data_IF_579576831338
#
_entry.id   IF_579576831338
#
_cell.length_a   1.000
_cell.length_b   1.000
_cell.length_c   1.000
_cell.angle_alpha   90.00
_cell.angle_beta   90.00
_cell.angle_gamma   90.00
#
_symmetry.space_group_name_H-M   'P 1'
#
loop_
_entity.id
_entity.type
_entity.pdbx_description
1 polymer ?
#
# COMPACT_ATOMS: atom_id res chain seq x y z
N UNK A 1 -40.63 -31.52 -0.13
CA UNK A 1 -40.49 -31.61 1.21
C UNK A 1 -39.69 -31.07 1.57
N UNK A 2 -39.42 -29.60 2.23
CA UNK A 2 -38.69 -29.26 2.95
C UNK A 2 -38.14 -29.79 4.08
N UNK A 3 -37.11 -30.62 3.83
CA UNK A 3 -35.85 -31.45 5.41
C UNK A 3 -36.12 -30.55 6.08
N UNK A 4 -36.21 -30.62 7.20
CA UNK A 4 -35.81 -29.62 8.51
C UNK A 4 -34.63 -30.67 8.96
N UNK A 5 -33.62 -29.75 8.64
CA UNK A 5 -31.70 -29.78 9.31
C UNK A 5 -32.12 -30.06 11.13
N UNK A 6 -31.50 -31.28 11.38
CA UNK A 6 -31.81 -31.32 13.13
C UNK A 6 -31.31 -30.32 13.82
N UNK A 7 -31.88 -29.73 14.92
CA UNK A 7 -31.91 -28.75 15.87
C UNK A 7 -29.91 -28.44 16.23
N UNK A 8 -29.47 -29.75 16.34
CA UNK A 8 -28.27 -30.39 16.88
C UNK A 8 -27.19 -29.04 15.83
N UNK A 9 -27.53 -29.57 14.69
CA UNK A 9 -26.77 -29.37 13.53
C UNK A 9 -26.65 -27.99 13.36
N UNK A 10 -27.80 -27.40 13.07
CA UNK A 10 -28.41 -26.39 13.44
C UNK A 10 -27.14 -25.39 14.23
N UNK A 11 -27.46 -25.45 16.00
CA UNK A 11 -26.63 -24.83 16.99
C UNK A 11 -25.35 -25.27 16.28
N UNK A 12 -24.97 -26.69 15.83
CA UNK A 12 -22.82 -26.51 15.65
C UNK A 12 -22.25 -25.85 14.60
N UNK A 13 -23.53 -25.37 13.41
CA UNK A 13 -23.36 -24.08 12.59
C UNK A 13 -23.06 -23.18 13.32
N UNK A 14 -23.89 -22.31 13.84
CA UNK A 14 -23.97 -21.27 14.56
C UNK A 14 -22.69 -20.93 15.29
N UNK A 15 -22.53 -21.98 16.24
CA UNK A 15 -21.18 -21.91 17.11
C UNK A 15 -19.92 -22.14 15.95
N UNK A 16 -19.82 -22.22 15.36
CA UNK A 16 -18.96 -22.50 13.57
C UNK A 16 -19.02 -20.79 13.68
N UNK A 17 -19.94 -20.73 13.42
CA UNK A 17 -19.98 -18.92 12.67
C UNK A 17 -19.75 -17.69 13.62
N UNK A 18 -20.11 -18.23 14.79
CA UNK A 18 -19.71 -17.24 16.15
C UNK A 18 -17.93 -17.28 16.43
N UNK A 19 -17.70 -18.27 16.02
CA UNK A 19 -16.14 -18.29 16.34
C UNK A 19 -15.08 -17.43 15.44
N UNK A 20 -15.89 -17.68 13.88
CA UNK A 20 -15.50 -16.80 12.49
C UNK A 20 -15.57 -15.59 12.80
N UNK A 21 -16.57 -15.05 13.32
CA UNK A 21 -16.94 -13.59 13.68
C UNK A 21 -15.48 -12.88 14.44
N UNK A 22 -15.94 -13.85 15.71
CA UNK A 22 -14.77 -13.47 16.88
C UNK A 22 -13.69 -13.11 16.27
N UNK A 23 -13.19 -13.84 15.70
CA UNK A 23 -11.94 -13.98 14.79
C UNK A 23 -11.43 -13.12 13.91
N UNK A 24 -12.43 -12.78 13.34
CA UNK A 24 -12.52 -11.47 12.39
C UNK A 24 -12.60 -10.16 12.59
N UNK A 25 -13.25 -10.39 13.79
CA UNK A 25 -13.56 -9.13 14.95
C UNK A 25 -11.56 -8.88 15.73
N UNK A 26 -11.52 -9.55 15.76
CA UNK A 26 -9.94 -9.55 16.72
C UNK A 26 -8.56 -9.29 15.68
N UNK A 27 -8.92 -9.86 14.63
CA UNK A 27 -7.95 -9.34 13.46
C UNK A 27 -7.76 -7.49 13.10
N UNK A 28 -9.63 -7.55 13.11
CA UNK A 28 -10.12 -6.07 12.89
C UNK A 28 -9.30 -5.40 14.33
N UNK A 29 -9.53 -5.63 14.98
CA UNK A 29 -8.89 -4.93 16.59
C UNK A 29 -7.55 -4.92 16.71
N UNK A 30 -6.81 -5.60 16.53
CA UNK A 30 -5.03 -6.14 16.18
C UNK A 30 -4.76 -4.76 15.06
N UNK A 31 -5.54 -4.90 14.05
CA UNK A 31 -4.60 -3.88 13.04
C UNK A 31 -5.16 -2.60 13.07
N UNK A 32 -6.44 -2.11 13.88
CA UNK A 32 -6.95 -0.88 14.19
C UNK A 32 -5.45 -0.48 15.25
N UNK A 33 -5.03 -1.09 16.32
CA UNK A 33 -4.14 -0.82 17.53
C UNK A 33 -2.62 -0.69 16.83
N UNK A 34 -2.62 -1.88 15.89
CA UNK A 34 -1.14 -1.14 15.22
C UNK A 34 -1.19 0.15 14.48
N UNK A 35 -2.18 0.26 13.87
CA UNK A 35 -2.86 1.68 12.65
C UNK A 35 -2.57 3.37 13.80
N UNK A 36 -2.93 2.61 15.21
CA UNK A 36 -3.16 3.66 16.43
C UNK A 36 -1.73 3.87 16.80
N UNK A 37 -1.37 2.80 16.99
CA UNK A 37 0.72 2.67 17.01
C UNK A 37 1.20 3.62 16.56
N UNK A 38 1.41 3.52 14.83
CA UNK A 38 1.76 3.87 13.90
C UNK A 38 1.26 5.54 13.60
N UNK A 39 0.44 5.81 14.18
CA UNK A 39 -0.03 7.41 14.37
C UNK A 39 0.36 8.01 15.07
N UNK A 40 0.71 7.34 16.64
CA UNK A 40 1.41 7.61 18.10
C UNK A 40 3.19 8.01 17.24
N UNK A 41 3.32 7.08 17.03
CA UNK A 41 4.64 7.29 16.99
C UNK A 41 5.01 8.42 15.65
N UNK A 42 4.32 8.57 14.56
CA UNK A 42 4.43 9.67 13.42
C UNK A 42 4.04 11.17 14.37
N UNK A 43 2.92 10.92 15.32
CA UNK A 43 2.89 12.36 15.94
C UNK A 43 3.93 12.52 16.69
N UNK A 44 4.83 11.96 17.41
CA UNK A 44 5.38 12.14 18.45
C UNK A 44 6.93 12.59 17.67
N UNK A 45 7.87 12.10 16.39
CA UNK A 45 8.58 12.47 15.37
C UNK A 45 8.01 13.82 15.20
N UNK A 46 6.91 14.45 14.86
CA UNK A 46 6.59 15.69 14.20
C UNK A 46 6.83 17.18 15.27
N UNK A 47 6.68 16.34 16.78
CA UNK A 47 6.48 16.97 18.16
C UNK A 47 8.57 17.21 18.00
N UNK A 48 9.62 16.71 17.65
CA UNK A 48 11.01 16.91 17.99
C UNK A 48 11.17 18.06 17.08
N UNK A 49 11.06 17.95 15.91
CA UNK A 49 11.20 19.06 14.98
C UNK A 49 10.00 20.14 15.38
N UNK A 50 10.93 21.26 15.88
CA UNK A 50 10.19 22.92 16.25
C UNK A 50 9.57 23.46 14.99
N UNK A 51 8.42 23.04 14.36
CA UNK A 51 8.26 23.43 12.96
C UNK A 51 7.50 24.79 13.69
N UNK A 52 7.06 25.77 13.54
CA UNK A 52 6.74 27.42 14.41
C UNK A 52 5.33 26.73 14.42
N UNK A 53 4.17 26.73 15.08
CA UNK A 53 3.11 26.98 15.58
C UNK A 53 2.45 27.96 14.36
N UNK A 54 1.93 27.39 13.03
CA UNK A 54 1.59 28.72 11.94
C UNK A 54 0.57 29.18 13.20
N UNK A 55 0.37 30.63 12.99
CA UNK A 55 -0.37 31.93 13.27
C UNK A 55 -1.40 31.80 12.10
N UNK A 56 -2.43 31.16 12.29
CA UNK A 56 -3.33 31.29 11.28
C UNK A 56 -4.56 30.82 12.05
N UNK A 57 -6.14 31.09 11.17
CA UNK A 57 -6.96 30.22 11.94
C UNK A 57 -7.36 29.34 12.09
N UNK A 58 -7.87 28.67 13.34
CA UNK A 58 -7.81 27.54 13.90
C UNK A 58 -8.50 26.64 12.78
N UNK A 59 -7.86 25.16 12.16
CA UNK A 59 -8.17 24.56 11.11
C UNK A 59 -9.87 24.02 11.55
N UNK A 60 -10.51 25.04 10.84
CA UNK A 60 -12.34 24.46 11.22
C UNK A 60 -12.24 22.87 10.80
N UNK A 61 -12.73 21.97 11.68
CA UNK A 61 -13.15 20.76 11.48
C UNK A 61 -13.50 20.41 10.17
N UNK A 62 -13.05 19.55 9.23
CA UNK A 62 -14.06 18.82 8.11
C UNK A 62 -15.55 18.57 8.93
N UNK A 63 -16.41 18.74 8.12
CA UNK A 63 -17.50 17.46 8.34
C UNK A 63 -17.47 16.44 7.44
N UNK A 64 -18.20 15.64 8.02
CA UNK A 64 -18.03 14.18 7.64
C UNK A 64 -17.95 13.89 6.12
N UNK A 65 -19.07 14.82 5.59
CA UNK A 65 -19.04 14.67 4.02
C UNK A 65 -17.80 14.83 3.20
N UNK A 66 -17.49 15.94 3.61
CA UNK A 66 -15.88 16.79 3.14
C UNK A 66 -14.86 15.57 3.51
N UNK A 67 -14.70 15.25 4.23
CA UNK A 67 -14.08 14.12 4.66
C UNK A 67 -14.03 12.89 3.67
N UNK A 68 -15.11 12.39 3.69
CA UNK A 68 -15.27 11.33 2.66
C UNK A 68 -14.60 11.57 1.39
N UNK A 69 -15.55 12.95 0.63
CA UNK A 69 -14.74 13.57 -0.74
C UNK A 69 -13.75 13.66 -0.69
N UNK A 70 -13.02 13.94 0.06
CA UNK A 70 -11.56 14.26 0.12
C UNK A 70 -10.82 12.38 0.24
N UNK A 71 -11.03 11.60 1.07
CA UNK A 71 -10.77 10.22 0.54
C UNK A 71 -11.27 9.84 -0.86
N UNK A 72 -12.07 10.17 -1.47
CA UNK A 72 -12.52 9.37 -2.84
C UNK A 72 -11.46 9.95 -3.68
N UNK A 73 -11.29 11.32 -3.53
CA UNK A 73 -9.89 12.14 -4.54
C UNK A 73 -8.40 12.12 -4.26
N UNK A 74 -7.86 11.46 -2.71
CA UNK A 74 -6.88 10.86 -2.90
C UNK A 74 -7.10 9.16 -2.87
N UNK A 75 -8.22 8.41 -3.28
CA UNK A 75 -7.86 6.88 -3.59
C UNK A 75 -7.66 7.15 -5.30
N UNK A 76 -8.33 8.10 -5.87
CA UNK A 76 -7.98 8.18 -7.24
C UNK A 76 -6.83 8.70 -7.74
N UNK A 77 -6.74 10.00 -7.10
CA UNK A 77 -4.84 10.20 -7.15
C UNK A 77 -3.99 8.77 -6.86
N UNK A 78 -4.06 8.27 -5.50
CA UNK A 78 -3.17 6.94 -5.52
C UNK A 78 -3.46 5.95 -7.04
N UNK A 79 -4.18 6.05 -7.41
CA UNK A 79 -4.77 5.22 -8.25
C UNK A 79 -4.20 5.84 -9.18
N UNK A 80 -3.83 6.40 -9.80
CA UNK A 80 -3.46 7.12 -11.46
C UNK A 80 -1.51 7.07 -10.84
N UNK A 81 -1.08 7.64 -9.63
CA UNK A 81 0.30 7.10 -9.51
C UNK A 81 0.64 5.74 -9.66
N UNK A 82 0.08 4.97 -9.20
CA UNK A 82 0.06 3.29 -9.42
C UNK A 82 0.17 2.90 -10.84
N UNK A 83 -0.13 3.53 -11.48
CA UNK A 83 -0.58 3.56 -13.18
C UNK A 83 0.65 3.99 -13.61
N UNK A 84 0.45 5.20 -13.85
CA UNK A 84 2.26 5.85 -14.11
C UNK A 84 3.44 5.19 -13.36
N UNK A 85 3.53 4.97 -12.17
CA UNK A 85 4.87 4.02 -11.77
C UNK A 85 5.01 2.71 -12.73
N UNK A 86 3.26 2.02 -12.94
CA UNK A 86 3.93 0.41 -13.80
C UNK A 86 4.26 0.94 -15.05
N UNK A 87 3.61 1.91 -15.30
CA UNK A 87 4.12 2.45 -16.78
C UNK A 87 6.04 2.79 -16.94
N UNK A 88 6.41 3.28 -15.93
CA UNK A 88 7.48 3.50 -15.53
C UNK A 88 8.66 2.45 -15.77
N UNK A 89 7.94 1.53 -14.72
CA UNK A 89 8.54 -0.14 -14.44
C UNK A 89 8.57 -1.10 -15.65
N UNK A 90 7.74 -0.80 -16.58
CA UNK A 90 7.36 -1.68 -17.41
C UNK A 90 8.35 -1.10 -18.75
N UNK A 91 8.54 0.25 -18.90
CA UNK A 91 9.87 0.98 -19.91
C UNK A 91 11.32 0.15 -19.13
N UNK A 92 11.45 0.22 -18.08
CA UNK A 92 12.52 -0.22 -17.28
C UNK A 92 12.99 -1.35 -17.54
N UNK A 93 11.85 -2.16 -17.57
CA UNK A 93 12.08 -4.20 -17.68
C UNK A 93 12.25 -4.27 -19.34
N UNK A 94 11.80 -3.22 -19.90
CA UNK A 94 12.11 -3.15 -22.01
C UNK A 94 13.51 -2.57 -21.60
N UNK A 95 14.22 -1.61 -20.62
CA UNK A 95 15.56 -1.34 -20.88
C UNK A 95 16.50 -2.43 -20.22
N UNK A 96 16.30 -3.38 -19.78
CA UNK A 96 16.77 -4.29 -18.85
C UNK A 96 17.08 -5.45 -20.11
N UNK A 97 15.80 -5.88 -20.81
CA UNK A 97 16.36 -6.77 -21.85
C UNK A 97 16.98 -6.27 -22.77
N UNK A 98 17.14 -5.01 -23.17
CA UNK A 98 18.25 -4.41 -24.12
C UNK A 98 19.91 -4.77 -23.37
N UNK A 99 19.92 -4.55 -22.53
CA UNK A 99 21.60 -4.52 -21.69
C UNK A 99 21.71 -6.02 -21.87
N UNK A 100 23.24 -6.30 -22.30
CA UNK A 100 23.95 -7.46 -21.93
C UNK A 100 24.23 -7.84 -20.21
N UNK A 101 23.33 -9.11 -19.77
CA UNK A 101 23.76 -9.37 -18.73
C UNK A 101 24.13 -10.92 -18.36
N UNK A 102 24.96 -11.21 -17.73
CA UNK A 102 25.30 -12.35 -17.60
C UNK A 102 24.47 -13.54 -16.75
N UNK A 103 23.49 -13.36 -16.02
CA UNK A 103 22.40 -13.16 -15.36
C UNK A 103 20.88 -13.98 -15.82
N UNK A 104 20.60 -14.84 -16.61
CA UNK A 104 19.38 -14.68 -17.30
C UNK A 104 18.15 -14.93 -16.11
N UNK A 105 18.68 -15.39 -14.90
CA UNK A 105 17.58 -15.34 -14.04
C UNK A 105 17.30 -14.26 -12.95
N UNK A 106 18.61 -13.31 -12.79
CA UNK A 106 18.22 -12.24 -11.41
C UNK A 106 17.85 -11.34 -12.19
N UNK A 107 16.66 -10.49 -11.76
CA UNK A 107 16.71 -9.32 -12.17
C UNK A 107 17.57 -8.17 -11.43
N UNK A 108 17.81 -7.03 -12.17
CA UNK A 108 19.01 -6.11 -11.55
C UNK A 108 18.28 -4.89 -10.91
N UNK A 109 18.66 -4.89 -9.95
CA UNK A 109 18.15 -3.51 -9.30
C UNK A 109 17.75 -2.09 -10.15
N UNK A 110 16.89 -1.17 -9.87
CA UNK A 110 16.51 -0.20 -10.68
C UNK A 110 18.16 0.79 -10.82
N UNK A 111 19.16 0.63 -10.19
CA UNK A 111 20.27 1.47 -10.42
C UNK A 111 21.25 0.76 -10.96
N UNK A 112 21.72 -0.46 -11.14
CA UNK A 112 22.44 -1.29 -11.46
C UNK A 112 21.62 -1.25 -13.11
N UNK A 113 21.00 -1.40 -13.89
CA UNK A 113 20.15 -1.17 -14.96
C UNK A 113 20.56 -0.28 -15.61
N UNK A 114 20.27 1.58 -14.62
CA UNK A 114 20.45 2.26 -15.33
C UNK A 114 22.31 2.55 -15.47
N UNK A 115 23.18 2.29 -14.77
CA UNK A 115 24.55 2.10 -14.73
C UNK A 115 25.36 1.09 -15.46
N UNK A 116 24.92 0.29 -16.28
CA UNK A 116 24.96 -0.50 -17.19
C UNK A 116 24.60 -0.54 -18.25
N UNK A 117 23.42 0.44 -18.09
CA UNK A 117 22.83 1.03 -19.74
C UNK A 117 23.59 1.93 -19.88
N UNK A 118 24.35 2.93 -19.40
CA UNK A 118 25.22 4.10 -19.95
C UNK A 118 26.56 3.19 -20.19
N UNK A 119 27.11 2.24 -19.65
CA UNK A 119 28.13 1.98 -19.66
C UNK A 119 28.33 1.33 -21.39
N UNK A 120 27.06 0.73 -21.05
CA UNK A 120 27.23 -0.52 -22.91
C UNK A 120 26.63 0.79 -24.18
N UNK A 121 25.74 1.66 -23.74
CA UNK A 121 25.81 3.32 -24.78
C UNK A 121 27.77 3.33 -24.99
N UNK A 122 28.19 3.75 -24.22
CA UNK A 122 29.64 4.54 -24.19
C UNK A 122 30.47 2.52 -24.50
N UNK A 123 30.44 1.66 -24.34
CA UNK A 123 31.31 0.79 -25.05
C UNK A 123 31.27 0.64 -26.50
N UNK A 124 29.57 0.94 -26.96
CA UNK A 124 29.10 1.04 -28.26
C UNK A 124 29.49 1.95 -29.25
N UNK A 125 29.31 3.29 -28.42
CA UNK A 125 29.98 4.48 -29.14
C UNK A 125 31.40 4.91 -29.42
N UNK A 126 32.45 3.95 -28.56
CA UNK A 126 33.67 3.62 -28.55
C UNK A 126 34.53 2.89 -29.27
N UNK A 127 33.40 2.27 -29.91
CA UNK A 127 33.77 1.05 -31.60
C UNK A 127 33.38 1.81 -32.39
#
# INVERSE_FOLDING_TARGET
MPTKIPQDEEQRQLKQLEFEIQYHENIKENTTNQLTTIKKSLTSICEQTKIPKKRGPKKKQMTPSRIARFKVRRIKANGRERERMKGLNEQLECLRQTIPCFSLSQKLSKIETLRLAKNYIEALTQM
#
